data_IF_498018457356
#
_entry.id   IF_498018457356
#
_cell.length_a   1.000
_cell.length_b   1.000
_cell.length_c   1.000
_cell.angle_alpha   90.00
_cell.angle_beta   90.00
_cell.angle_gamma   90.00
#
_symmetry.space_group_name_H-M   'P 1'
#
loop_
_entity.id
_entity.type
_entity.pdbx_description
1 polymer ?
#
# COMPACT_ATOMS: atom_id res chain seq x y z
N UNK A 1 -27.83 26.15 -35.62
CA UNK A 1 -28.44 26.69 -34.18
C UNK A 1 -27.80 25.41 -32.94
N UNK A 2 -27.16 26.61 -32.24
CA UNK A 2 -26.55 26.10 -30.91
C UNK A 2 -27.45 25.59 -30.17
N UNK A 3 -28.17 24.62 -29.28
CA UNK A 3 -28.18 24.45 -28.17
C UNK A 3 -26.89 24.22 -27.29
N UNK A 4 -27.26 25.03 -26.15
CA UNK A 4 -26.27 25.04 -25.25
C UNK A 4 -27.12 24.23 -24.11
N UNK A 5 -26.04 23.28 -24.15
CA UNK A 5 -26.09 21.89 -22.34
C UNK A 5 -26.44 22.79 -21.06
N UNK A 6 -26.95 23.40 -20.21
CA UNK A 6 -26.88 23.41 -18.72
C UNK A 6 -26.51 22.76 -17.58
N UNK A 7 -25.90 22.50 -17.06
CA UNK A 7 -25.20 21.70 -16.09
C UNK A 7 -26.30 21.61 -15.54
N UNK A 8 -26.23 19.81 -15.45
CA UNK A 8 -27.22 19.04 -14.18
C UNK A 8 -27.32 19.15 -12.76
N UNK A 9 -26.07 19.82 -12.14
CA UNK A 9 -25.75 20.39 -11.16
C UNK A 9 -26.36 21.70 -10.75
N UNK A 10 -27.07 22.43 -11.61
CA UNK A 10 -28.38 23.70 -10.92
C UNK A 10 -29.68 23.13 -10.84
N UNK A 11 -29.91 22.03 -11.41
CA UNK A 11 -31.66 21.70 -10.80
C UNK A 11 -31.57 21.06 -9.99
N UNK A 12 -30.24 20.66 -8.62
CA UNK A 12 -31.03 20.28 -7.42
C UNK A 12 -31.23 21.64 -6.54
N UNK A 13 -31.14 22.93 -6.63
CA UNK A 13 -30.80 23.94 -5.27
C UNK A 13 -32.26 24.23 -5.59
N UNK A 14 -33.19 24.71 -6.47
CA UNK A 14 -34.33 25.21 -6.02
C UNK A 14 -35.80 24.25 -6.36
N UNK A 15 -36.75 24.62 -5.58
CA UNK A 15 -38.30 24.26 -5.32
C UNK A 15 -39.04 24.45 -7.09
N UNK A 16 -39.45 23.62 -7.49
CA UNK A 16 -39.84 23.95 -8.92
C UNK A 16 -42.13 24.62 -8.81
N UNK A 17 -41.76 24.61 -7.43
CA UNK A 17 -43.38 25.80 -6.88
C UNK A 17 -42.99 27.00 -6.79
N UNK A 18 -42.27 27.46 -5.59
CA UNK A 18 -41.44 28.72 -5.15
C UNK A 18 -40.75 29.25 -5.97
N UNK A 19 -40.00 28.43 -6.83
CA UNK A 19 -38.53 28.58 -7.31
C UNK A 19 -37.32 29.47 -6.54
N UNK A 20 -37.67 29.36 -5.34
CA UNK A 20 -36.69 29.86 -4.03
C UNK A 20 -35.61 28.29 -3.69
N UNK A 21 -34.84 28.41 -3.28
CA UNK A 21 -33.65 27.45 -2.60
C UNK A 21 -34.99 26.39 -1.50
N UNK A 22 -34.72 24.88 -1.94
CA UNK A 22 -35.11 23.91 -1.35
C UNK A 22 -35.07 24.25 0.35
N UNK A 23 -36.31 24.24 0.86
CA UNK A 23 -36.43 24.33 2.33
C UNK A 23 -37.53 23.20 2.61
N UNK A 24 -36.75 22.51 3.66
CA UNK A 24 -36.94 20.85 4.36
C UNK A 24 -37.68 20.23 3.06
N UNK A 25 -36.68 19.79 2.12
CA UNK A 25 -36.94 19.43 0.58
C UNK A 25 -37.24 17.94 1.02
N UNK A 26 -38.24 17.55 0.06
CA UNK A 26 -38.82 16.37 -0.35
C UNK A 26 -39.18 15.80 -1.99
N UNK A 27 -38.47 14.41 -1.73
CA UNK A 27 -38.62 14.10 -3.45
C UNK A 27 -40.23 12.83 -3.69
N UNK A 28 -40.07 13.80 -5.04
CA UNK A 28 -41.57 12.38 -5.38
C UNK A 28 -41.17 11.27 -5.81
N UNK A 29 -41.78 10.23 -5.98
CA UNK A 29 -41.52 9.24 -6.20
C UNK A 29 -40.90 8.94 -7.98
N UNK A 30 -41.16 10.21 -8.98
CA UNK A 30 -40.34 10.18 -9.61
C UNK A 30 -39.22 10.98 -9.80
N UNK A 31 -38.89 11.05 -8.25
CA UNK A 31 -37.38 12.20 -8.33
C UNK A 31 -37.04 13.28 -8.32
N UNK A 32 -38.64 14.03 -8.54
CA UNK A 32 -38.58 15.23 -8.33
C UNK A 32 -38.44 16.26 -7.38
N UNK A 33 -37.95 17.31 -7.15
CA UNK A 33 -37.68 17.64 -5.81
C UNK A 33 -38.42 19.23 -5.21
N UNK A 34 -39.07 19.70 -4.18
CA UNK A 34 -39.91 20.55 -3.80
C UNK A 34 -39.94 20.38 -2.35
N UNK A 35 -40.30 21.77 -1.99
CA UNK A 35 -40.00 22.36 -0.51
C UNK A 35 -41.42 21.20 0.27
N UNK A 36 -41.28 20.83 1.53
CA UNK A 36 -42.15 20.03 2.27
C UNK A 36 -43.89 21.02 2.07
N UNK A 37 -43.75 21.97 2.34
CA UNK A 37 -44.80 22.92 2.69
C UNK A 37 -45.69 23.43 0.94
N UNK A 38 -44.39 23.02 0.19
CA UNK A 38 -44.99 24.02 -1.34
C UNK A 38 -46.13 22.60 -1.87
N UNK A 39 -45.52 21.64 -1.70
CA UNK A 39 -45.92 20.16 -2.20
C UNK A 39 -46.91 19.82 -1.65
N UNK A 40 -47.14 20.03 -0.13
CA UNK A 40 -47.99 19.59 0.16
C UNK A 40 -49.42 20.74 0.21
N UNK A 41 -49.20 22.17 0.47
CA UNK A 41 -50.25 22.85 -0.35
C UNK A 41 -50.74 22.62 -1.42
N UNK A 42 -49.92 22.68 -2.17
CA UNK A 42 -50.37 21.69 -3.74
C UNK A 42 -51.01 20.94 -3.97
N UNK A 43 -50.91 19.62 -2.89
CA UNK A 43 -51.98 18.64 -3.16
C UNK A 43 -53.31 19.06 -1.94
N UNK A 44 -53.26 19.96 -1.40
CA UNK A 44 -54.42 20.33 0.01
C UNK A 44 -55.47 20.77 -1.54
N UNK A 45 -54.91 21.73 -1.86
CA UNK A 45 -55.64 22.84 -2.78
C UNK A 45 -56.25 21.53 -4.16
N UNK A 46 -55.30 20.63 -4.44
CA UNK A 46 -55.99 19.58 -5.81
C UNK A 46 -56.92 18.18 -4.71
N UNK A 47 -57.46 18.86 -3.73
CA UNK A 47 -58.32 17.73 -2.88
C UNK A 47 -59.37 17.26 -2.96
N UNK A 48 -60.14 17.67 -4.86
CA UNK A 48 -61.58 16.68 -5.20
C UNK A 48 -61.18 15.40 -5.81
N UNK A 49 -60.23 14.78 -5.89
CA UNK A 49 -59.85 13.46 -6.45
C UNK A 49 -58.57 12.43 -5.60
N UNK A 50 -58.18 12.98 -4.42
CA UNK A 50 -57.60 11.37 -3.70
C UNK A 50 -56.25 11.53 -4.39
N UNK A 51 -55.98 11.92 -5.59
CA UNK A 51 -54.82 11.69 -6.25
C UNK A 51 -53.19 13.07 -5.96
N UNK A 52 -52.68 12.34 -5.28
CA UNK A 52 -50.78 12.88 -5.57
C UNK A 52 -50.57 12.79 -6.46
N UNK A 53 -50.34 13.78 -7.50
CA UNK A 53 -49.58 13.65 -8.64
C UNK A 53 -48.32 14.92 -8.26
N UNK A 54 -47.40 14.37 -9.06
CA UNK A 54 -46.05 15.21 -9.28
C UNK A 54 -46.51 16.94 -10.42
N UNK A 55 -46.66 17.84 -9.17
CA UNK A 55 -46.66 18.93 -10.06
C UNK A 55 -45.59 19.23 -11.59
N UNK A 56 -44.69 18.36 -11.24
CA UNK A 56 -43.50 19.07 -12.69
C UNK A 56 -43.34 17.94 -13.60
N UNK A 57 -44.26 16.91 -13.32
CA UNK A 57 -44.43 15.72 -14.59
C UNK A 57 -45.99 15.08 -14.48
N UNK A 58 -46.72 15.26 -13.22
CA UNK A 58 -48.04 14.66 -13.48
C UNK A 58 -48.13 13.58 -13.41
N UNK A 59 -46.94 12.33 -12.71
CA UNK A 59 -47.09 11.33 -12.51
C UNK A 59 -47.74 11.17 -11.26
N UNK A 60 -48.54 10.05 -10.93
CA UNK A 60 -49.40 9.39 -9.88
C UNK A 60 -48.48 9.08 -8.67
N UNK A 61 -48.05 9.28 -7.74
CA UNK A 61 -47.75 8.98 -6.58
C UNK A 61 -49.23 8.11 -5.41
N UNK A 62 -48.60 6.73 -5.10
CA UNK A 62 -49.65 5.61 -5.25
C UNK A 62 -50.40 5.87 -3.62
N UNK A 63 -49.72 6.84 -3.06
CA UNK A 63 -49.61 7.16 -1.22
C UNK A 63 -49.08 8.54 -0.77
N UNK A 64 -49.74 9.35 -0.03
CA UNK A 64 -49.04 10.53 0.56
C UNK A 64 -48.30 10.42 1.48
N UNK A 65 -47.90 8.82 1.75
CA UNK A 65 -46.61 8.35 2.17
C UNK A 65 -45.37 7.90 1.59
N UNK A 66 -45.54 8.17 0.04
CA UNK A 66 -44.34 8.02 -0.67
C UNK A 66 -43.48 9.18 -0.56
N UNK A 67 -43.31 10.24 -0.06
CA UNK A 67 -42.63 11.17 0.06
C UNK A 67 -41.49 11.06 1.09
N UNK A 68 -40.19 10.95 0.38
CA UNK A 68 -39.17 10.68 0.73
C UNK A 68 -38.38 11.93 1.11
N UNK A 69 -38.33 12.17 2.61
CA UNK A 69 -37.60 13.14 3.11
C UNK A 69 -36.45 13.55 3.47
N UNK A 70 -35.95 14.28 2.74
CA UNK A 70 -33.95 14.52 3.15
C UNK A 70 -34.00 14.63 4.72
N UNK A 71 -35.20 14.54 5.47
CA UNK A 71 -34.87 14.20 6.90
C UNK A 71 -34.62 13.04 7.87
N UNK A 72 -33.35 12.86 7.50
CA UNK A 72 -33.08 11.97 8.58
C UNK A 72 -31.80 12.91 9.55
N UNK A 73 -32.48 13.75 9.84
CA UNK A 73 -31.55 15.18 10.80
C UNK A 73 -30.77 14.31 11.77
N UNK A 74 -30.74 12.75 11.97
CA UNK A 74 -29.89 11.93 12.97
C UNK A 74 -28.96 11.37 12.32
N UNK A 75 -28.84 10.68 10.95
CA UNK A 75 -28.16 10.03 10.53
C UNK A 75 -26.87 11.10 9.62
N UNK A 76 -27.23 12.38 9.14
CA UNK A 76 -26.55 13.09 8.82
C UNK A 76 -25.46 13.55 9.53
N UNK A 77 -25.59 14.08 10.74
CA UNK A 77 -24.79 14.54 11.48
C UNK A 77 -24.01 13.42 12.17
N UNK A 78 -24.13 11.81 11.94
CA UNK A 78 -22.92 10.80 11.90
C UNK A 78 -22.55 10.62 11.05
N UNK A 79 -23.16 10.63 10.03
CA UNK A 79 -22.40 10.73 8.49
C UNK A 79 -21.58 11.77 8.10
N UNK A 80 -21.95 12.92 8.79
CA UNK A 80 -20.79 14.12 8.77
C UNK A 80 -19.44 13.85 9.46
N UNK A 81 -19.51 13.26 10.38
CA UNK A 81 -18.85 12.65 11.80
C UNK A 81 -17.74 11.50 11.18
N UNK A 82 -18.66 11.28 10.44
CA UNK A 82 -17.77 9.23 10.11
C UNK A 82 -16.90 10.25 8.88
N UNK A 83 -17.27 11.03 7.76
CA UNK A 83 -17.02 11.59 6.65
C UNK A 83 -15.33 12.17 7.06
N UNK A 84 -15.51 12.86 8.00
CA UNK A 84 -14.27 13.92 8.58
C UNK A 84 -13.18 12.67 9.25
N UNK A 85 -13.82 11.15 10.01
CA UNK A 85 -12.77 10.81 10.65
C UNK A 85 -11.93 9.49 9.13
N UNK A 86 -13.15 9.50 8.09
CA UNK A 86 -12.51 8.93 7.02
C UNK A 86 -11.48 9.78 5.92
N UNK A 87 -11.55 11.07 6.45
CA UNK A 87 -10.70 11.86 5.25
C UNK A 87 -9.29 12.43 6.21
N UNK A 88 -9.30 12.08 7.54
CA UNK A 88 -7.97 12.47 8.39
C UNK A 88 -7.66 11.16 8.33
N UNK A 89 -8.20 10.03 8.00
CA UNK A 89 -7.54 8.45 8.11
C UNK A 89 -6.90 8.06 6.43
N UNK A 90 -7.46 9.14 5.33
CA UNK A 90 -6.59 8.91 4.32
C UNK A 90 -5.63 10.01 4.13
N UNK A 91 -5.79 10.81 5.10
CA UNK A 91 -4.32 12.25 5.52
C UNK A 91 -3.31 11.04 6.04
N UNK A 92 -3.77 10.28 6.50
CA UNK A 92 -2.92 9.63 7.96
C UNK A 92 -1.52 8.73 6.70
N UNK A 93 -2.75 8.20 5.89
CA UNK A 93 -2.03 6.87 5.17
C UNK A 93 -1.56 7.42 4.08
N UNK A 94 -2.22 8.48 3.47
CA UNK A 94 -1.29 9.56 2.69
C UNK A 94 0.38 9.70 3.50
N UNK A 95 0.31 10.48 4.19
CA UNK A 95 1.76 10.76 4.56
C UNK A 95 2.65 9.94 5.24
N UNK A 96 2.05 8.68 5.85
CA UNK A 96 2.76 6.76 5.37
C UNK A 96 3.06 6.52 4.38
N UNK A 97 3.10 6.76 2.97
CA UNK A 97 2.80 6.12 2.19
C UNK A 97 3.91 7.16 0.49
N UNK A 98 3.37 8.41 0.90
CA UNK A 98 3.87 9.66 -0.15
C UNK A 98 5.57 9.59 -0.08
N UNK A 99 5.79 8.94 0.89
CA UNK A 99 7.59 9.11 1.26
C UNK A 99 8.27 8.35 1.56
N UNK A 100 9.20 7.38 0.76
CA UNK A 100 10.14 6.81 0.57
C UNK A 100 11.99 6.89 0.63
N UNK A 101 12.48 6.48 1.52
CA UNK A 101 14.20 6.47 2.11
C UNK A 101 14.80 5.66 0.45
N UNK A 102 14.25 5.81 -0.24
CA UNK A 102 15.05 5.02 -1.80
C UNK A 102 14.93 6.52 -2.49
N UNK A 103 16.14 6.66 -3.01
CA UNK A 103 16.22 7.63 -3.61
C UNK A 103 16.89 9.17 -2.85
N UNK A 104 16.34 9.09 -1.41
CA UNK A 104 16.68 10.40 -0.57
C UNK A 104 18.25 10.80 -0.71
N UNK A 105 18.52 12.22 -0.81
CA UNK A 105 19.69 12.98 -1.38
C UNK A 105 20.54 12.65 0.02
N UNK A 106 21.87 13.53 -0.08
CA UNK A 106 22.85 13.43 0.80
C UNK A 106 22.34 13.98 2.21
N UNK A 107 21.26 14.83 2.06
CA UNK A 107 20.62 15.37 3.51
C UNK A 107 19.56 14.46 3.88
N UNK A 108 19.60 13.22 3.56
CA UNK A 108 18.41 12.37 3.97
C UNK A 108 17.10 12.58 4.15
N UNK A 109 16.77 13.57 3.21
CA UNK A 109 15.35 14.11 2.84
C UNK A 109 14.55 12.63 1.59
N UNK A 110 13.73 12.47 2.63
CA UNK A 110 13.16 11.38 2.01
C UNK A 110 12.30 11.70 0.54
N UNK A 111 12.20 10.78 -0.66
CA UNK A 111 11.90 10.76 -1.88
C UNK A 111 10.45 11.14 -1.95
N UNK A 112 9.87 11.71 -2.80
CA UNK A 112 7.84 11.33 -3.07
C UNK A 112 8.47 9.98 -3.69
N UNK A 113 7.48 9.11 -3.17
CA UNK A 113 7.51 8.05 -3.99
C UNK A 113 7.10 7.94 -5.59
N UNK A 114 5.61 9.07 -5.72
CA UNK A 114 5.02 8.94 -7.34
C UNK A 114 6.29 9.78 -8.41
N UNK A 115 6.84 10.15 -7.94
CA UNK A 115 8.49 10.87 -8.40
C UNK A 115 9.28 9.58 -9.08
N UNK A 116 9.56 8.55 -8.22
CA UNK A 116 10.56 7.39 -8.35
C UNK A 116 9.58 6.27 -8.87
N UNK A 117 8.17 6.12 -8.77
CA UNK A 117 7.65 5.23 -8.82
C UNK A 117 7.54 4.50 -10.25
N UNK A 118 7.92 3.26 -10.51
CA UNK A 118 8.01 2.94 -12.20
C UNK A 118 6.92 1.73 -11.91
N UNK A 119 5.63 1.25 -12.25
CA UNK A 119 5.27 0.32 -12.40
C UNK A 119 5.49 -1.03 -12.76
N UNK A 120 5.38 -2.11 -11.42
CA UNK A 120 5.69 -3.48 -11.56
C UNK A 120 4.94 -4.55 -12.49
N UNK A 121 5.95 -5.22 -13.22
CA UNK A 121 5.26 -6.25 -13.54
C UNK A 121 4.82 -7.44 -13.36
N UNK A 122 3.40 -7.47 -12.94
CA UNK A 122 2.80 -8.40 -12.13
C UNK A 122 1.85 -9.07 -13.11
N UNK A 123 1.94 -10.90 -12.58
CA UNK A 123 1.12 -11.65 -13.35
C UNK A 123 0.36 -12.35 -12.52
N UNK A 124 -0.84 -13.13 -12.60
CA UNK A 124 -1.76 -13.57 -12.55
C UNK A 124 -1.36 -15.21 -12.54
N UNK A 125 -1.06 -15.74 -11.03
CA UNK A 125 -0.83 -17.16 -10.99
C UNK A 125 0.82 -17.12 -10.30
N UNK A 126 1.29 -18.52 -10.57
CA UNK A 126 2.62 -17.99 -10.19
C UNK A 126 3.40 -19.24 -10.97
N UNK A 127 4.31 -18.99 -11.56
CA UNK A 127 4.84 -19.87 -12.27
C UNK A 127 5.85 -21.30 -11.18
N UNK A 128 5.39 -22.16 -11.73
CA UNK A 128 6.06 -23.37 -11.22
C UNK A 128 7.55 -23.59 -11.19
N UNK A 129 8.76 -22.78 -11.29
CA UNK A 129 9.81 -22.67 -10.97
C UNK A 129 9.88 -21.83 -9.68
N UNK A 130 9.08 -21.25 -9.51
CA UNK A 130 9.31 -20.46 -8.10
C UNK A 130 9.47 -21.51 -6.34
N UNK A 131 8.93 -22.59 -6.89
CA UNK A 131 9.29 -22.99 -5.94
C UNK A 131 10.96 -23.89 -5.77
N UNK A 132 11.56 -23.39 -6.18
CA UNK A 132 13.05 -23.53 -5.90
C UNK A 132 13.73 -22.92 -4.80
N UNK A 133 14.37 -23.27 -3.97
CA UNK A 133 14.59 -22.31 -2.87
C UNK A 133 16.01 -21.47 -2.88
N UNK A 134 16.41 -21.24 -4.25
CA UNK A 134 17.42 -20.34 -4.61
C UNK A 134 16.77 -18.87 -5.28
N UNK A 135 16.29 -17.84 -4.60
CA UNK A 135 15.81 -16.70 -5.26
C UNK A 135 17.12 -16.16 -6.35
N UNK A 136 18.46 -16.52 -6.59
CA UNK A 136 19.37 -16.15 -7.48
C UNK A 136 19.15 -16.63 -8.99
N UNK A 137 18.63 -18.17 -8.77
CA UNK A 137 18.41 -18.99 -10.12
C UNK A 137 16.94 -18.97 -10.46
N UNK A 138 16.08 -18.17 -9.22
CA UNK A 138 14.88 -17.54 -9.92
C UNK A 138 15.01 -16.18 -10.96
N UNK A 139 15.88 -15.72 -10.17
CA UNK A 139 16.04 -14.40 -11.39
C UNK A 139 16.92 -15.10 -12.75
N UNK A 140 17.82 -15.82 -12.62
CA UNK A 140 18.24 -15.85 -14.24
C UNK A 140 16.94 -16.81 -14.97
N UNK A 141 16.45 -17.76 -14.75
CA UNK A 141 15.26 -18.04 -15.07
C UNK A 141 13.86 -17.20 -15.35
N UNK A 142 13.51 -16.44 -14.84
CA UNK A 142 12.65 -15.45 -14.81
C UNK A 142 12.97 -14.50 -16.21
N UNK A 143 14.51 -14.44 -16.23
CA UNK A 143 14.93 -13.39 -17.60
C UNK A 143 14.80 -14.19 -18.78
N UNK A 144 14.59 -15.73 -18.81
CA UNK A 144 14.94 -16.88 -19.79
C UNK A 144 13.44 -17.00 -20.42
N UNK A 145 12.60 -16.65 -19.10
CA UNK A 145 10.96 -17.01 -19.89
C UNK A 145 9.65 -15.71 -19.68
N UNK A 146 10.71 -14.78 -20.75
CA UNK A 146 9.20 -13.80 -20.78
C UNK A 146 8.01 -14.68 -21.64
N UNK A 147 7.10 -14.69 -20.71
CA UNK A 147 5.73 -14.51 -21.35
C UNK A 147 5.00 -15.12 -22.55
N UNK A 148 5.42 -16.36 -22.74
CA UNK A 148 4.26 -16.58 -23.76
C UNK A 148 2.95 -17.11 -23.19
N UNK A 149 2.85 -17.36 -21.66
CA UNK A 149 1.55 -17.28 -21.36
C UNK A 149 1.18 -16.41 -19.60
N UNK A 150 1.55 -15.61 -19.63
CA UNK A 150 1.47 -14.77 -18.71
C UNK A 150 0.47 -13.42 -18.98
N UNK A 151 -0.41 -13.33 -17.70
CA UNK A 151 -1.96 -12.51 -17.78
C UNK A 151 -1.13 -11.30 -17.31
N UNK A 152 -0.76 -10.67 -17.58
CA UNK A 152 -0.19 -9.11 -16.95
C UNK A 152 -2.05 -8.51 -16.21
N UNK A 153 -1.42 -8.10 -14.37
CA UNK A 153 -2.40 -7.25 -14.17
C UNK A 153 -1.84 -6.19 -13.64
N UNK A 154 -2.76 -4.95 -13.34
CA UNK A 154 -2.39 -3.51 -12.64
C UNK A 154 -2.35 -4.48 -11.26
N UNK A 155 -1.23 -3.06 -10.75
CA UNK A 155 -1.62 -3.15 -9.27
C UNK A 155 -2.61 -2.65 -8.59
N UNK A 156 -3.40 -1.69 -9.36
CA UNK A 156 -4.67 -1.54 -8.88
C UNK A 156 -5.94 -2.26 -9.33
N UNK A 157 -5.50 -3.26 -9.87
CA UNK A 157 -6.86 -4.21 -10.46
C UNK A 157 -6.65 -5.52 -9.95
N UNK A 158 -6.41 -5.72 -8.97
CA UNK A 158 -5.46 -6.95 -8.49
C UNK A 158 -7.13 -7.67 -7.26
N UNK A 159 -8.06 -6.88 -7.64
CA UNK A 159 -9.33 -7.09 -6.66
C UNK A 159 -10.39 -7.16 -7.87
N UNK A 160 -10.39 -6.91 -9.20
CA UNK A 160 -10.85 -6.92 -10.34
C UNK A 160 -11.08 -8.19 -10.84
N UNK A 161 -12.14 -8.90 -10.67
CA UNK A 161 -12.61 -10.63 -11.43
C UNK A 161 -12.24 -10.02 -12.97
N UNK A 162 -11.60 -10.89 -13.82
CA UNK A 162 -11.83 -11.34 -14.91
C UNK A 162 -13.41 -11.11 -16.04
N UNK A 163 -13.66 -11.03 -16.58
CA UNK A 163 -15.04 -11.21 -17.63
C UNK A 163 -15.18 -12.69 -17.43
N UNK A 164 -14.73 -13.35 -16.80
CA UNK A 164 -14.53 -15.00 -17.18
C UNK A 164 -14.77 -15.35 -15.66
N UNK A 165 -14.60 -14.87 -14.41
CA UNK A 165 -14.56 -15.26 -13.11
C UNK A 165 -16.04 -15.01 -12.43
N UNK A 166 -16.63 -15.73 -12.33
CA UNK A 166 -18.10 -15.81 -11.73
C UNK A 166 -17.91 -15.35 -10.24
N UNK A 167 -16.83 -15.51 -9.81
CA UNK A 167 -16.35 -15.86 -8.02
C UNK A 167 -15.96 -14.26 -7.56
N UNK A 168 -16.29 -13.29 -7.15
CA UNK A 168 -15.99 -12.46 -6.28
C UNK A 168 -14.48 -12.66 -5.51
N UNK A 169 -13.96 -11.67 -6.04
CA UNK A 169 -12.05 -11.80 -5.26
C UNK A 169 -11.87 -11.04 -4.21
N UNK A 170 -11.76 -12.08 -2.60
CA UNK A 170 -11.73 -11.23 -1.70
C UNK A 170 -10.43 -11.34 -0.87
N UNK A 171 -10.49 -12.39 -1.08
CA UNK A 171 -8.76 -12.92 -0.68
C UNK A 171 -7.97 -13.16 -1.74
N UNK A 172 -6.63 -11.63 -1.95
CA UNK A 172 -5.28 -11.95 -2.53
C UNK A 172 -3.98 -12.27 -2.24
N UNK A 173 -3.09 -13.19 -2.33
CA UNK A 173 -1.92 -13.08 -1.83
C UNK A 173 -1.00 -13.49 -3.20
N UNK A 174 -0.26 -12.02 -3.08
CA UNK A 174 0.98 -11.33 -3.97
C UNK A 174 2.52 -12.19 -3.23
N UNK A 175 2.49 -12.82 -4.33
CA UNK A 175 4.42 -13.22 -3.87
C UNK A 175 5.11 -12.80 -5.12
N UNK A 176 6.52 -12.49 -4.20
CA UNK A 176 7.36 -11.82 -4.85
C UNK A 176 8.98 -11.90 -4.20
N UNK A 177 9.87 -12.52 -4.68
CA UNK A 177 11.30 -12.34 -4.74
C UNK A 177 11.43 -10.90 -3.37
N UNK A 178 12.94 -11.11 -2.88
CA UNK A 178 12.68 -9.86 -2.01
C UNK A 178 13.54 -8.87 -2.73
N UNK A 179 13.08 -7.26 -2.13
CA UNK A 179 13.53 -6.12 -3.16
C UNK A 179 12.49 -6.06 -4.63
N UNK A 180 11.91 -7.33 -4.61
CA UNK A 180 11.11 -7.03 -5.69
C UNK A 180 9.67 -5.75 -5.83
N UNK A 181 9.75 -5.04 -4.79
CA UNK A 181 9.13 -4.18 -4.66
C UNK A 181 7.52 -4.32 -4.22
N UNK A 182 7.51 -5.24 -3.69
CA UNK A 182 5.97 -5.78 -2.91
C UNK A 182 5.21 -5.08 -1.84
N UNK A 183 6.21 -4.33 -1.12
CA UNK A 183 5.93 -3.40 -0.46
C UNK A 183 5.48 -1.47 -1.10
N UNK A 184 6.09 -1.54 -1.75
CA UNK A 184 6.19 -0.64 -2.57
C UNK A 184 5.08 -0.12 -3.80
N UNK A 185 4.62 -1.47 -3.95
CA UNK A 185 2.79 -1.63 -4.50
C UNK A 185 2.14 -1.15 -3.57
N UNK A 186 2.03 -1.79 -2.96
CA UNK A 186 1.16 -1.74 -1.50
C UNK A 186 0.96 -0.19 -0.82
N UNK A 187 2.42 0.51 -0.71
CA UNK A 187 2.19 2.01 -0.72
C UNK A 187 1.58 2.77 -1.62
N UNK A 188 2.05 2.32 -3.15
CA UNK A 188 1.34 3.08 -4.28
C UNK A 188 -0.16 2.72 -3.95
N UNK A 189 -0.14 1.57 -3.92
CA UNK A 189 -2.19 1.35 -3.72
C UNK A 189 -2.50 1.88 -3.28
N UNK A 190 -2.16 2.06 -1.61
CA UNK A 190 -2.97 2.84 -1.02
C UNK A 190 -2.94 4.48 -0.93
N UNK A 191 -1.82 4.93 -1.65
CA UNK A 191 -1.48 6.40 -2.07
C UNK A 191 -2.45 6.64 -3.15
N UNK A 192 -2.53 5.90 -4.20
CA UNK A 192 -3.54 6.14 -5.01
C UNK A 192 -4.88 6.32 -4.39
N UNK A 193 -5.43 5.24 -3.25
CA UNK A 193 -6.54 5.00 -2.59
C UNK A 193 -7.19 6.31 -2.07
N UNK A 194 -5.92 7.14 -1.18
CA UNK A 194 -5.70 8.09 -0.18
C UNK A 194 -6.12 9.50 -1.01
N UNK A 195 -6.01 9.44 -2.26
CA UNK A 195 -5.47 10.63 -2.99
C UNK A 195 -6.90 10.47 -3.74
N UNK A 196 -7.86 9.68 -4.00
CA UNK A 196 -8.84 9.63 -4.72
C UNK A 196 -8.80 9.16 -6.04
N UNK A 197 -7.99 8.61 -6.22
CA UNK A 197 -7.22 8.08 -7.70
C UNK A 197 -7.97 7.12 -8.37
N UNK A 198 -7.50 5.58 -7.21
CA UNK A 198 -8.06 4.74 -7.93
C UNK A 198 -8.96 3.81 -6.53
N UNK A 199 -10.02 2.94 -7.07
CA UNK A 199 -10.13 1.72 -5.95
C UNK A 199 -11.37 2.35 -5.11
N UNK A 200 -11.87 3.60 -5.12
CA UNK A 200 -12.66 4.59 -3.94
C UNK A 200 -14.13 3.72 -3.77
N UNK A 201 -14.16 2.52 -4.24
CA UNK A 201 -15.77 1.85 -3.68
C UNK A 201 -14.71 1.02 -2.32
N UNK A 202 -13.50 0.84 -1.76
CA UNK A 202 -13.24 0.68 -1.08
C UNK A 202 -13.39 1.88 -0.17
N UNK A 203 -14.31 1.65 1.50
CA UNK A 203 -14.73 2.89 2.07
C UNK A 203 -13.17 2.93 2.79
N UNK A 204 -12.98 1.72 3.51
CA UNK A 204 -11.46 2.29 4.15
C UNK A 204 -10.08 0.79 3.98
N UNK A 205 -9.35 2.01 3.89
CA UNK A 205 -8.22 0.81 3.74
C UNK A 205 -6.97 0.84 5.01
N UNK A 206 -6.60 -0.62 5.36
CA UNK A 206 -6.18 -0.77 6.69
C UNK A 206 -5.11 -1.48 6.57
N UNK A 207 -3.94 -0.73 6.60
CA UNK A 207 -2.53 -1.13 6.49
C UNK A 207 -1.44 -1.94 7.34
N UNK A 208 -1.68 -3.21 7.78
CA UNK A 208 -0.57 -3.87 9.04
C UNK A 208 0.16 -4.43 8.25
N UNK A 209 1.39 -4.39 8.48
CA UNK A 209 2.94 -4.68 8.50
C UNK A 209 3.17 -5.66 9.63
N UNK A 210 3.34 -6.80 8.99
CA UNK A 210 3.56 -8.26 10.14
C UNK A 210 4.68 -7.71 10.80
N UNK A 211 5.93 -6.49 10.27
CA UNK A 211 7.07 -6.40 11.26
C UNK A 211 6.41 -5.79 12.50
N UNK A 212 4.96 -4.65 12.54
CA UNK A 212 4.59 -4.06 13.38
C UNK A 212 3.65 -5.27 14.35
N UNK A 213 3.25 -6.08 13.76
CA UNK A 213 2.28 -7.12 14.49
C UNK A 213 3.33 -7.96 15.34
N UNK A 214 4.23 -8.22 14.73
CA UNK A 214 5.00 -8.85 15.82
C UNK A 214 5.66 -8.29 17.30
N UNK A 215 5.56 -7.62 17.18
CA UNK A 215 5.47 -6.19 18.65
C UNK A 215 4.63 -6.69 19.30
N UNK A 216 3.70 -7.29 18.93
CA UNK A 216 2.28 -6.72 19.83
C UNK A 216 2.14 -8.60 20.02
N UNK A 217 2.51 -9.72 19.37
CA UNK A 217 2.23 -10.58 18.39
C UNK A 217 1.71 -11.52 20.21
N UNK A 218 2.32 -11.35 21.71
CA UNK A 218 2.37 -12.29 22.65
C UNK A 218 0.77 -11.67 23.72
N UNK A 219 0.23 -10.42 23.31
CA UNK A 219 -1.42 -9.58 23.76
C UNK A 219 -2.12 -10.20 22.78
N UNK A 220 -3.47 -10.06 24.04
CA UNK A 220 -4.98 -9.95 23.21
C UNK A 220 -5.41 -8.89 23.18
N UNK A 221 -5.95 -8.66 22.04
CA UNK A 221 -6.99 -7.94 21.52
C UNK A 221 -8.10 -8.17 20.62
N UNK A 222 -9.34 -7.43 20.46
CA UNK A 222 -9.91 -7.50 19.83
C UNK A 222 -9.63 -6.65 17.99
N UNK A 223 -10.51 -7.05 16.88
CA UNK A 223 -9.99 -6.62 16.11
C UNK A 223 -10.34 -5.05 15.82
N UNK A 224 -10.96 -4.91 16.45
CA UNK A 224 -11.49 -3.17 16.60
C UNK A 224 -10.13 -2.57 17.56
N UNK A 225 -9.71 -3.16 18.73
CA UNK A 225 -9.02 -2.53 19.33
C UNK A 225 -7.34 -2.57 18.21
N UNK A 226 -7.60 -3.47 17.49
CA UNK A 226 -6.29 -4.10 16.75
C UNK A 226 -5.89 -2.66 15.82
N UNK A 227 -7.00 -2.18 15.27
CA UNK A 227 -7.26 -1.32 14.37
C UNK A 227 -6.88 -0.12 14.85
N UNK A 228 -7.55 0.22 15.98
CA UNK A 228 -7.26 1.34 16.92
C UNK A 228 -6.07 1.87 17.25
N UNK A 229 -5.17 0.50 17.67
CA UNK A 229 -3.75 0.54 17.61
C UNK A 229 -2.53 1.17 16.46
N UNK A 230 -3.44 0.39 15.41
CA UNK A 230 -2.58 1.04 14.22
C UNK A 230 -3.16 2.12 13.64
N UNK A 231 -4.24 2.56 13.55
CA UNK A 231 -5.05 3.53 13.04
C UNK A 231 -5.73 4.39 13.97
N UNK A 232 -4.90 5.39 14.95
CA UNK A 232 -5.44 5.76 15.66
C UNK A 232 -6.31 6.74 14.89
N UNK A 233 -6.43 7.04 14.34
CA UNK A 233 -7.54 7.80 13.21
C UNK A 233 -8.65 7.42 13.37
N UNK A 234 -9.10 6.04 13.30
CA UNK A 234 -10.12 5.37 13.54
C UNK A 234 -10.75 4.94 14.82
N UNK A 235 -10.28 5.46 15.81
CA UNK A 235 -11.23 5.70 16.64
C UNK A 235 -12.01 5.62 17.29
N UNK A 236 -12.60 6.75 16.48
CA UNK A 236 -14.41 7.22 16.99
C UNK A 236 -15.45 5.87 15.74
N UNK A 237 -14.79 5.16 15.00
CA UNK A 237 -15.64 4.11 14.38
C UNK A 237 -15.65 2.88 15.27
N UNK A 238 -16.92 2.63 15.15
CA UNK A 238 -17.79 1.74 15.99
C UNK A 238 -17.81 0.62 15.00
N UNK A 239 -18.33 -0.79 15.75
CA UNK A 239 -17.97 -2.35 15.29
C UNK A 239 -19.50 -2.23 14.25
N UNK A 240 -20.65 -1.30 14.40
CA UNK A 240 -21.92 -1.37 13.56
C UNK A 240 -21.30 -0.37 12.53
N UNK A 241 -20.67 0.26 12.40
CA UNK A 241 -19.73 1.37 10.97
C UNK A 241 -18.81 0.21 10.30
N UNK A 242 -17.93 -0.31 10.98
CA UNK A 242 -17.35 -1.44 10.20
C UNK A 242 -17.85 -2.51 9.56
N UNK A 243 -18.73 -3.13 10.15
CA UNK A 243 -19.42 -4.08 9.63
C UNK A 243 -20.49 -3.77 7.91
N UNK A 244 -20.68 -2.56 7.81
CA UNK A 244 -21.22 -2.06 6.93
C UNK A 244 -20.55 -1.60 5.67
N UNK A 245 -19.36 -1.04 6.03
CA UNK A 245 -18.38 -0.35 5.48
C UNK A 245 -17.49 -1.80 4.61
N UNK A 246 -16.89 -1.37 2.92
CA UNK A 246 -16.28 -2.19 2.67
C UNK A 246 -15.30 -1.97 3.14
N UNK A 247 -14.75 -2.61 3.62
CA UNK A 247 -13.07 -2.59 4.26
C UNK A 247 -11.94 -3.12 3.35
N UNK A 248 -11.01 -2.86 3.26
CA UNK A 248 -9.66 -3.75 2.62
C UNK A 248 -8.47 -3.80 4.04
N UNK A 249 -8.21 -5.29 3.80
CA UNK A 249 -6.98 -5.10 5.18
C UNK A 249 -5.90 -5.43 4.00
N UNK A 250 -4.72 -4.54 4.23
CA UNK A 250 -3.21 -5.10 3.70
C UNK A 250 -1.76 -5.32 4.83
N UNK A 251 -2.02 -6.69 4.28
CA UNK A 251 -1.40 -7.51 5.42
C UNK A 251 0.21 -7.46 4.74
N UNK A 252 1.40 -6.63 5.13
CA UNK A 252 2.58 -6.80 4.39
C UNK A 252 3.41 -7.57 4.98
N UNK A 253 4.29 -8.13 4.86
CA UNK A 253 5.37 -9.28 4.57
C UNK A 253 5.18 -10.15 5.37
N UNK A 254 4.28 -11.66 5.34
CA UNK A 254 3.80 -12.33 5.75
C UNK A 254 5.26 -13.02 6.24
N UNK A 255 5.92 -13.45 5.04
CA UNK A 255 7.66 -13.74 5.24
C UNK A 255 8.60 -13.31 6.55
N UNK A 256 7.88 -12.21 6.99
CA UNK A 256 8.38 -11.59 7.99
C UNK A 256 7.81 -11.92 9.37
N UNK A 257 6.81 -12.57 9.50
CA UNK A 257 5.78 -12.59 10.29
C UNK A 257 6.75 -13.63 11.33
N UNK A 258 6.30 -13.24 12.45
CA UNK A 258 6.87 -14.27 13.86
C UNK A 258 5.48 -14.82 14.33
N UNK A 259 4.72 -14.64 13.88
CA UNK A 259 3.17 -15.40 14.40
C UNK A 259 2.64 -16.64 13.95
N UNK A 260 2.63 -17.51 14.63
CA UNK A 260 1.96 -19.06 14.00
C UNK A 260 0.22 -18.31 13.87
N UNK A 261 0.16 -18.80 12.41
CA UNK A 261 -1.23 -18.71 11.88
C UNK A 261 -1.51 -20.21 11.80
N UNK A 262 -2.47 -20.48 12.36
CA UNK A 262 -3.43 -21.70 12.16
C UNK A 262 -5.02 -21.45 11.63
N UNK A 263 -4.85 -22.49 10.65
CA UNK A 263 -6.27 -22.30 9.70
C UNK A 263 -7.32 -23.60 10.15
N UNK A 264 -5.94 -24.45 11.20
CA UNK A 264 -6.72 -25.95 11.71
C UNK A 264 -7.70 -25.69 12.99
N UNK A 265 -7.27 -24.25 13.73
CA UNK A 265 -7.92 -24.10 14.61
C UNK A 265 -9.09 -23.77 14.50
N UNK A 266 -10.22 -24.65 15.15
CA UNK A 266 -11.78 -24.51 15.28
C UNK A 266 -12.42 -23.25 16.16
N UNK A 267 -11.59 -22.57 17.04
CA UNK A 267 -11.98 -21.25 17.76
C UNK A 267 -12.15 -20.16 16.52
N UNK A 268 -14.00 -20.11 16.00
CA UNK A 268 -14.68 -19.77 15.50
C UNK A 268 -14.92 -17.97 16.12
N UNK A 269 -14.15 -17.18 15.30
CA UNK A 269 -13.99 -15.51 15.90
C UNK A 269 -15.29 -14.85 14.96
N UNK A 270 -16.55 -14.21 15.11
CA UNK A 270 -17.41 -13.57 14.09
C UNK A 270 -17.61 -12.17 15.00
N UNK A 271 -16.90 -11.64 16.20
CA UNK A 271 -17.39 -10.70 16.36
C UNK A 271 -15.86 -10.05 16.62
N UNK A 272 -16.22 -8.76 16.37
CA UNK A 272 -15.21 -8.07 15.80
C UNK A 272 -14.29 -7.37 17.16
N UNK A 273 -15.39 -7.35 18.36
CA UNK A 273 -14.89 -6.93 19.67
C UNK A 273 -14.64 -7.75 20.76
N UNK A 274 -14.75 -9.29 20.25
CA UNK A 274 -14.18 -10.41 20.75
C UNK A 274 -13.17 -10.27 20.78
N UNK A 275 -11.84 -10.18 21.99
CA UNK A 275 -10.55 -10.79 22.28
C UNK A 275 -9.85 -12.25 21.76
N UNK A 276 -9.10 -11.96 21.47
CA UNK A 276 -8.15 -13.07 21.06
C UNK A 276 -6.59 -12.63 20.61
N UNK A 277 -5.83 -13.38 20.61
CA UNK A 277 -4.53 -13.68 19.70
C UNK A 277 -5.10 -12.88 18.14
N UNK A 278 -3.30 -12.48 18.33
CA UNK A 278 -3.15 -11.92 16.82
C UNK A 278 -3.37 -12.69 15.75
N UNK A 279 -2.55 -14.06 16.07
CA UNK A 279 -2.81 -15.02 14.97
C UNK A 279 -4.18 -15.57 15.01
N UNK A 280 -4.94 -15.84 15.93
CA UNK A 280 -6.23 -15.50 15.53
C UNK A 280 -7.26 -15.18 15.19
N UNK A 281 -6.78 -13.54 15.30
CA UNK A 281 -8.04 -12.55 14.41
C UNK A 281 -7.56 -12.50 13.08
N UNK A 282 -5.93 -12.44 12.28
CA UNK A 282 -5.50 -12.81 11.41
C UNK A 282 -6.36 -14.03 10.43
N UNK A 283 -6.00 -14.90 11.26
CA UNK A 283 -6.79 -16.59 10.52
C UNK A 283 -7.93 -16.13 10.25
N UNK A 284 -9.04 -15.33 11.10
CA UNK A 284 -10.46 -15.71 11.19
C UNK A 284 -10.64 -14.83 10.13
N UNK A 285 -9.93 -13.45 9.99
CA UNK A 285 -10.31 -12.71 8.91
C UNK A 285 -10.22 -12.95 7.93
N UNK A 286 -8.90 -13.95 7.77
CA UNK A 286 -8.78 -14.34 6.03
C UNK A 286 -9.42 -15.78 5.52
N UNK A 287 -10.01 -16.10 6.82
CA UNK A 287 -10.63 -17.54 6.33
C UNK A 287 -12.63 -16.72 6.38
N UNK A 288 -12.79 -15.56 6.83
CA UNK A 288 -14.14 -15.14 6.76
C UNK A 288 -14.68 -15.15 7.48
N UNK A 289 -14.55 -15.29 8.75
CA UNK A 289 -15.17 -15.83 9.89
C UNK A 289 -15.26 -14.54 10.43
N UNK A 290 -14.52 -13.47 10.60
CA UNK A 290 -14.92 -12.21 10.89
C UNK A 290 -14.44 -10.98 9.20
N UNK A 291 -15.74 -10.37 9.79
CA UNK A 291 -15.98 -9.39 8.92
C UNK A 291 -16.09 -9.90 7.05
N UNK A 292 -16.95 -10.60 6.60
CA UNK A 292 -17.10 -11.96 6.12
C UNK A 292 -17.35 -10.91 4.30
N UNK A 293 -17.58 -9.37 4.21
CA UNK A 293 -17.30 -8.68 2.79
C UNK A 293 -15.98 -7.81 3.01
N UNK A 294 -15.28 -7.95 4.15
CA UNK A 294 -13.73 -7.38 4.12
C UNK A 294 -12.64 -8.03 2.67
N UNK A 295 -11.93 -7.16 1.86
CA UNK A 295 -10.85 -7.66 1.11
C UNK A 295 -10.04 -7.64 2.02
N UNK A 296 -9.03 -8.75 1.69
CA UNK A 296 -7.43 -9.16 2.29
C UNK A 296 -6.64 -9.30 1.26
N UNK A 297 -5.56 -8.53 1.23
CA UNK A 297 -4.69 -8.30 0.52
C UNK A 297 -3.05 -9.22 1.28
N UNK A 298 -2.69 -10.10 0.75
CA UNK A 298 -1.30 -10.22 1.76
C UNK A 298 -0.48 -10.82 0.74
N UNK A 299 0.88 -9.94 1.28
CA UNK A 299 2.05 -9.79 0.13
C UNK A 299 2.94 -10.92 1.12
N UNK A 300 3.88 -11.63 0.27
CA UNK A 300 5.17 -12.77 0.90
C UNK A 300 6.16 -12.76 -0.02
N UNK A 301 7.10 -13.60 0.86
CA UNK A 301 8.01 -14.68 -0.72
C UNK A 301 7.56 -15.87 -0.94
N UNK A 302 7.92 -16.19 -1.90
CA UNK A 302 7.32 -17.64 -2.09
C UNK A 302 7.71 -18.39 -1.25
N UNK A 303 8.69 -18.67 -0.27
CA UNK A 303 8.60 -19.57 0.85
C UNK A 303 7.77 -19.76 1.81
N UNK A 304 7.51 -18.11 2.56
CA UNK A 304 6.03 -18.22 3.71
C UNK A 304 4.65 -18.54 2.86
N UNK A 305 4.63 -17.98 1.91
CA UNK A 305 3.26 -18.15 0.85
C UNK A 305 2.30 -19.33 1.95
N UNK A 306 3.21 -20.88 1.69
CA UNK A 306 2.36 -21.92 1.79
C UNK A 306 1.97 -21.94 3.80
N UNK A 307 2.19 -20.95 4.51
CA UNK A 307 1.44 -20.52 5.33
C UNK A 307 0.04 -20.13 4.97
N UNK A 308 -0.56 -19.56 4.49
CA UNK A 308 -1.87 -19.72 3.81
C UNK A 308 -2.38 -20.54 3.26
N UNK A 309 -3.65 -21.40 3.25
CA UNK A 309 -4.44 -22.20 2.73
C UNK A 309 -4.40 -21.87 1.37
N UNK A 310 -4.27 -22.85 0.03
CA UNK A 310 -4.70 -22.27 -0.47
C UNK A 310 -6.70 -21.95 -1.10
N UNK A 311 -6.96 -22.60 -0.32
CA UNK A 311 -8.63 -23.02 -0.04
C UNK A 311 -9.40 -21.91 0.45
N UNK A 312 -8.44 -20.66 1.02
CA UNK A 312 -8.26 -19.33 1.29
C UNK A 312 -8.20 -18.42 0.46
N UNK A 313 -7.24 -18.43 -0.34
CA UNK A 313 -7.09 -17.77 -1.73
C UNK A 313 -7.64 -17.68 -2.68
N UNK A 314 -8.56 -16.49 -3.19
CA UNK A 314 -9.01 -16.34 -4.18
C UNK A 314 -8.56 -16.10 -5.71
N UNK A 315 -7.12 -15.14 -5.18
CA UNK A 315 -6.61 -15.24 -6.84
C UNK A 315 -4.74 -15.15 -6.00
N UNK A 316 -4.07 -15.45 -6.56
CA UNK A 316 -2.76 -15.77 -6.59
C UNK A 316 -2.30 -14.53 -7.66
N UNK A 317 -1.30 -13.78 -7.13
CA UNK A 317 -0.46 -12.92 -8.25
C UNK A 317 0.92 -13.01 -7.80
N UNK A 318 1.89 -12.76 -9.02
CA UNK A 318 3.53 -12.72 -8.48
C UNK A 318 4.04 -11.60 -9.04
N UNK A 319 4.73 -10.82 -8.58
CA UNK A 319 5.55 -9.45 -8.43
C UNK A 319 7.06 -10.20 -9.24
N UNK A 320 7.09 -9.93 -10.42
CA UNK A 320 8.32 -10.41 -11.19
C UNK A 320 9.49 -9.34 -11.05
N UNK A 321 8.71 -8.53 -10.98
CA UNK A 321 10.01 -6.88 -10.96
C UNK A 321 10.08 -5.86 -12.26
N UNK A 322 11.13 -5.60 -13.11
CA UNK A 322 10.89 -4.56 -14.08
C UNK A 322 11.36 -5.70 -15.20
N UNK A 323 10.30 -5.26 -16.29
CA UNK A 323 10.92 -5.22 -17.81
C UNK A 323 12.11 -4.46 -18.32
N UNK A 324 12.20 -4.85 -19.16
CA UNK A 324 13.41 -3.85 -19.64
C UNK A 324 13.41 -2.73 -20.04
N UNK A 325 11.83 -2.51 -20.44
CA UNK A 325 11.48 -1.13 -20.71
C UNK A 325 11.32 -0.10 -19.51
N UNK A 326 10.65 -1.03 -18.49
CA UNK A 326 10.75 -0.02 -16.78
C UNK A 326 11.93 0.11 -16.42
N UNK A 327 13.04 -0.89 -16.62
CA UNK A 327 14.44 -0.75 -16.02
C UNK A 327 14.83 0.64 -16.27
N UNK A 328 14.53 1.30 -17.82
CA UNK A 328 14.93 2.14 -18.44
C UNK A 328 13.87 3.34 -17.83
N UNK A 329 12.97 2.89 -17.72
CA UNK A 329 11.64 4.69 -17.01
C UNK A 329 12.16 4.39 -15.80
N UNK A 330 12.49 3.75 -14.83
CA UNK A 330 13.40 3.74 -13.89
C UNK A 330 14.41 4.57 -13.71
N UNK A 331 15.38 4.48 -14.12
CA UNK A 331 16.62 5.36 -14.17
C UNK A 331 16.02 6.89 -14.39
N UNK A 332 15.47 6.87 -15.63
CA UNK A 332 15.01 8.13 -16.52
C UNK A 332 14.35 8.68 -15.24
N UNK A 333 13.22 8.52 -14.66
CA UNK A 333 12.42 9.07 -13.48
C UNK A 333 13.61 9.32 -12.36
N UNK A 334 14.35 8.55 -11.90
CA UNK A 334 15.26 8.87 -11.09
C UNK A 334 16.45 10.00 -10.93
N UNK A 335 17.06 9.86 -12.09
CA UNK A 335 17.78 10.86 -12.33
C UNK A 335 17.43 12.36 -13.53
N UNK A 336 17.23 13.60 -13.14
CA UNK A 336 16.66 14.65 -13.54
C UNK A 336 17.85 14.71 -14.95
N UNK A 337 19.11 14.71 -15.06
CA UNK A 337 19.92 14.78 -15.63
C UNK A 337 19.58 13.31 -17.10
N UNK A 338 19.58 13.79 -18.15
CA UNK A 338 19.66 13.03 -19.03
C UNK A 338 20.85 12.47 -19.22
N UNK A 339 22.16 13.13 -19.55
CA UNK A 339 22.92 12.71 -19.86
C UNK A 339 24.00 11.34 -19.03
N UNK A 340 23.21 12.04 -17.57
CA UNK A 340 23.83 10.50 -16.71
C UNK A 340 22.79 9.51 -16.37
N UNK A 341 21.99 9.45 -17.15
CA UNK A 341 20.89 8.41 -16.88
C UNK A 341 21.28 7.73 -17.75
N UNK A 342 21.20 8.33 -19.57
CA UNK A 342 21.80 7.28 -20.53
C UNK A 342 23.11 6.51 -20.25
N UNK A 343 24.23 7.39 -19.41
CA UNK A 343 25.24 6.75 -19.27
C UNK A 343 25.24 5.44 -18.33
N UNK A 344 24.40 5.38 -17.30
CA UNK A 344 24.14 4.68 -16.67
C UNK A 344 22.79 3.19 -17.03
N UNK A 345 22.36 3.47 -18.07
CA UNK A 345 21.72 2.89 -18.53
C UNK A 345 22.38 2.10 -19.78
N UNK A 346 22.94 2.77 -20.43
CA UNK A 346 24.13 2.03 -21.43
C UNK A 346 25.18 1.24 -20.69
N UNK A 347 25.81 1.60 -19.53
CA UNK A 347 26.53 0.38 -18.70
C UNK A 347 25.58 -0.37 -18.00
N UNK A 348 24.52 -0.66 -17.73
CA UNK A 348 23.61 -1.82 -17.39
C UNK A 348 23.52 -2.57 -18.05
N UNK A 349 23.55 -2.29 -19.81
CA UNK A 349 22.59 -3.15 -20.47
C UNK A 349 24.26 -3.20 -21.13
N UNK A 350 25.45 -2.72 -21.29
CA UNK A 350 26.50 -3.51 -21.27
C UNK A 350 27.21 -4.63 -20.47
N UNK A 351 26.66 -4.36 -19.33
CA UNK A 351 26.88 -5.64 -18.54
C UNK A 351 25.94 -6.62 -18.17
N UNK A 352 25.70 -8.26 -18.66
CA UNK A 352 24.83 -9.09 -18.95
C UNK A 352 24.26 -8.97 -16.90
N UNK A 353 25.19 -9.38 -16.03
CA UNK A 353 24.83 -9.37 -14.80
C UNK A 353 24.28 -8.56 -14.45
N UNK A 354 24.61 -7.26 -14.45
CA UNK A 354 24.04 -6.13 -14.19
C UNK A 354 22.41 -6.10 -14.79
N UNK A 355 22.25 -6.17 -16.21
CA UNK A 355 21.45 -6.16 -16.68
C UNK A 355 19.93 -7.65 -16.05
N UNK A 356 20.97 -8.70 -15.73
CA UNK A 356 19.84 -9.75 -15.29
C UNK A 356 19.33 -8.95 -13.73
N UNK A 357 20.07 -8.87 -13.03
CA UNK A 357 19.92 -8.24 -11.74
C UNK A 357 19.00 -7.08 -11.53
N UNK A 358 19.39 -6.25 -12.25
CA UNK A 358 18.05 -4.98 -12.71
C UNK A 358 16.93 -5.01 -12.96
N UNK A 359 16.45 -6.61 -13.08
CA UNK A 359 15.22 -6.78 -13.23
C UNK A 359 14.35 -6.84 -11.84
N UNK A 360 15.08 -7.22 -10.58
CA UNK A 360 14.41 -6.58 -9.50
C UNK A 360 14.84 -4.82 -9.09
N UNK A 361 14.03 -4.38 -8.77
CA UNK A 361 14.32 -2.50 -8.01
C UNK A 361 14.79 -2.51 -7.54
N UNK A 362 15.35 -3.45 -6.17
CA UNK A 362 16.38 -2.99 -4.92
C UNK A 362 18.12 -2.72 -6.03
N UNK A 363 17.83 -3.84 -6.80
CA UNK A 363 19.47 -3.44 -7.65
C UNK A 363 19.40 -2.59 -8.29
N UNK A 364 18.27 -1.95 -8.72
CA UNK A 364 18.06 -0.83 -9.73
C UNK A 364 18.24 0.38 -8.71
N UNK A 365 18.24 0.73 -7.87
CA UNK A 365 18.70 1.12 -6.54
C UNK A 365 19.94 1.34 -6.32
N UNK A 366 20.56 0.43 -5.75
CA UNK A 366 21.59 0.16 -5.78
C UNK A 366 22.74 0.49 -6.74
N UNK A 367 21.79 0.08 -8.06
CA UNK A 367 23.00 0.36 -9.46
C UNK A 367 23.06 2.00 -9.43
N UNK A 368 21.99 2.85 -9.31
CA UNK A 368 22.28 4.01 -9.66
C UNK A 368 22.55 4.80 -8.44
N UNK A 369 22.88 4.52 -7.31
CA UNK A 369 23.26 5.14 -6.23
C UNK A 369 24.69 4.63 -6.51
N UNK A 370 25.25 3.67 -6.40
CA UNK A 370 26.57 3.62 -7.15
C UNK A 370 27.14 4.24 -7.75
N UNK A 371 26.75 4.09 -9.35
CA UNK A 371 26.94 4.69 -10.67
C UNK A 371 26.79 6.01 -10.52
N UNK A 372 25.53 6.70 -9.73
CA UNK A 372 25.42 8.27 -9.51
C UNK A 372 26.94 9.16 -8.86
N UNK A 373 27.53 8.35 -7.67
CA UNK A 373 29.01 8.61 -7.37
C UNK A 373 30.02 8.24 -8.21
N UNK A 374 29.79 7.57 -8.35
CA UNK A 374 31.13 7.06 -9.29
C UNK A 374 31.37 8.47 -10.47
N UNK A 375 30.06 8.41 -11.09
CA UNK A 375 30.18 9.38 -12.38
C UNK A 375 29.95 10.71 -12.60
N UNK A 376 30.05 10.63 -10.96
CA UNK A 376 29.77 12.59 -10.61
C UNK A 376 30.52 13.48 -9.74
N UNK A 377 31.93 11.81 -9.35
CA UNK A 377 33.30 12.43 -8.55
C UNK A 377 34.04 11.91 -9.58
N UNK A 378 35.18 12.48 -9.47
CA UNK A 378 36.11 12.45 -10.54
C UNK A 378 37.16 11.38 -10.21
N UNK A 379 36.65 10.15 -9.69
CA UNK A 379 36.86 8.77 -9.23
C UNK A 379 37.12 7.88 -10.97
N UNK A 380 38.24 8.23 -11.03
CA UNK A 380 38.85 7.24 -11.98
C UNK A 380 39.08 5.95 -12.00
N UNK A 381 38.17 5.02 -11.60
CA UNK A 381 38.13 3.61 -11.16
C UNK A 381 37.19 3.31 -12.47
N UNK A 382 37.54 1.91 -12.71
CA UNK A 382 36.49 1.20 -13.33
C UNK A 382 35.42 0.89 -13.10
N UNK A 383 34.16 0.79 -13.79
CA UNK A 383 32.93 1.00 -13.50
C UNK A 383 32.51 -0.64 -12.68
N UNK A 384 31.64 -0.70 -11.64
CA UNK A 384 31.80 -2.20 -11.47
C UNK A 384 30.99 -2.70 -11.88
N UNK A 385 31.06 -4.10 -12.25
CA UNK A 385 30.04 -4.73 -13.35
C UNK A 385 29.81 -6.36 -12.35
N UNK A 386 30.11 -6.86 -11.45
CA UNK A 386 29.83 -7.62 -10.83
C UNK A 386 29.12 -7.73 -9.50
N UNK A 387 27.86 -8.17 -8.96
CA UNK A 387 27.16 -7.51 -7.76
C UNK A 387 28.14 -7.34 -6.48
N UNK A 388 28.98 -8.10 -6.21
CA UNK A 388 29.99 -7.93 -5.33
C UNK A 388 30.60 -6.80 -5.33
N UNK A 389 31.24 -5.96 -6.15
CA UNK A 389 31.42 -4.87 -6.74
C UNK A 389 30.90 -3.90 -6.41
N UNK A 390 29.42 -4.08 -7.06
CA UNK A 390 28.61 -3.30 -6.72
C UNK A 390 28.22 -2.98 -5.18
N UNK A 391 28.11 -3.94 -4.37
CA UNK A 391 27.37 -4.05 -3.03
C UNK A 391 28.87 -3.31 -2.35
N UNK A 392 29.90 -3.96 -2.52
CA UNK A 392 31.29 -3.29 -2.11
C UNK A 392 30.95 -1.83 -1.72
N UNK A 393 30.83 -1.17 -3.36
CA UNK A 393 30.67 0.31 -3.74
C UNK A 393 29.75 1.05 -3.02
N UNK A 394 28.63 0.34 -2.81
CA UNK A 394 27.31 0.78 -2.47
C UNK A 394 27.19 1.11 -0.66
N UNK A 395 27.78 0.17 -0.25
CA UNK A 395 28.52 0.36 1.16
C UNK A 395 29.19 1.31 1.51
N UNK A 396 30.51 1.45 0.63
CA UNK A 396 31.00 2.66 0.83
C UNK A 396 30.50 3.92 0.95
N UNK A 397 29.57 4.50 -0.30
CA UNK A 397 28.94 5.59 -0.88
C UNK A 397 28.06 5.55 0.92
N UNK A 398 27.36 4.80 1.02
CA UNK A 398 26.18 4.75 2.22
C UNK A 398 27.02 5.22 3.78
N UNK A 399 28.33 4.35 3.72
CA UNK A 399 29.11 5.31 5.03
C UNK A 399 29.52 6.65 4.83
N UNK A 400 30.13 7.32 3.56
CA UNK A 400 30.39 8.58 3.17
C UNK A 400 29.16 9.25 3.68
N UNK A 401 27.84 8.73 3.11
CA UNK A 401 26.81 9.94 2.98
C UNK A 401 26.48 9.92 4.65
N UNK A 402 26.92 9.03 5.45
CA UNK A 402 26.99 9.02 6.80
C UNK A 402 27.49 10.39 7.87
N UNK A 403 28.91 10.00 7.35
CA UNK A 403 29.83 11.22 7.86
C UNK A 403 29.25 12.56 7.39
N UNK A 404 28.99 12.94 6.12
CA UNK A 404 28.26 14.14 5.94
C UNK A 404 27.05 14.81 6.98
N UNK A 405 26.36 13.97 7.15
CA UNK A 405 25.34 14.02 7.94
C UNK A 405 25.53 14.20 9.11
N UNK A 406 26.01 13.94 10.19
CA UNK A 406 26.54 13.97 11.33
C UNK A 406 27.97 14.50 11.79
N UNK A 407 28.84 14.33 11.16
CA UNK A 407 30.24 15.66 10.99
C UNK A 407 30.50 16.79 10.15
N UNK A 408 29.80 17.53 11.08
CA UNK A 408 29.78 19.04 10.52
C UNK A 408 30.90 19.70 11.03
N UNK A 409 31.82 19.53 10.76
CA UNK A 409 33.11 20.29 11.03
C UNK A 409 34.85 19.81 10.90
N UNK A 410 35.27 18.88 10.73
CA UNK A 410 36.38 18.01 10.48
C UNK A 410 36.85 17.35 9.32
N UNK A 411 37.36 18.11 8.26
CA UNK A 411 37.80 17.25 6.83
C UNK A 411 38.66 16.54 7.35
N UNK A 412 38.88 15.04 7.17
CA UNK A 412 39.41 14.19 7.15
C UNK A 412 38.81 13.35 5.78
N UNK A 413 40.37 13.12 5.13
CA UNK A 413 40.70 12.86 3.88
C UNK A 413 39.57 12.04 3.64
N UNK A 414 38.78 11.89 2.15
CA UNK A 414 37.67 11.58 1.99
C UNK A 414 37.52 9.64 1.40
N UNK A 415 38.43 9.35 1.39
CA UNK A 415 38.56 8.17 0.47
C UNK A 415 38.66 7.14 1.23
N UNK A 416 39.17 6.97 3.14
CA UNK A 416 39.09 5.73 3.96
C UNK A 416 38.11 5.36 4.31
N UNK A 417 37.22 4.32 4.80
CA UNK A 417 36.77 3.72 6.13
C UNK A 417 37.79 3.90 7.21
N UNK A 418 37.11 4.43 8.14
CA UNK A 418 37.89 4.73 9.92
C UNK A 418 37.81 3.41 10.13
N UNK A 419 38.61 3.24 11.27
CA UNK A 419 38.55 2.07 11.90
C UNK A 419 36.91 1.82 12.42
N UNK A 420 36.83 2.65 13.06
CA UNK A 420 35.42 2.82 13.78
C UNK A 420 33.80 2.32 12.49
N UNK A 421 34.36 2.74 11.40
CA UNK A 421 32.83 2.22 10.32
C UNK A 421 33.36 0.96 9.92
N UNK A 422 34.63 0.58 9.75
CA UNK A 422 34.88 -0.81 9.59
C UNK A 422 34.24 -1.80 10.94
N UNK A 423 34.76 -1.85 12.11
CA UNK A 423 34.38 -1.97 13.24
C UNK A 423 32.74 -1.95 13.00
N UNK A 424 31.86 -1.12 12.87
CA UNK A 424 30.32 -1.44 13.02
C UNK A 424 29.74 -2.14 11.56
N UNK A 425 30.62 -2.12 10.69
CA UNK A 425 30.31 -3.09 9.41
C UNK A 425 30.61 -5.01 9.56
N UNK A 426 31.46 -5.12 10.20
CA UNK A 426 31.92 -6.12 10.92
C UNK A 426 30.44 -6.78 12.04
N UNK A 427 30.35 -5.72 13.18
CA UNK A 427 29.26 -6.51 13.98
C UNK A 427 28.12 -6.27 13.16
N UNK A 428 27.88 -5.87 12.16
CA UNK A 428 26.55 -5.55 11.38
C UNK A 428 26.33 -6.86 10.58
N UNK A 429 27.88 -7.10 9.69
CA UNK A 429 28.05 -8.31 9.04
C UNK A 429 27.60 -9.83 9.97
N UNK A 430 28.12 -9.73 11.10
CA UNK A 430 28.17 -11.01 12.06
C UNK A 430 26.66 -11.24 12.17
N UNK A 431 26.20 -10.36 12.39
CA UNK A 431 24.79 -9.71 12.63
C UNK A 431 23.45 -10.77 11.79
N UNK A 432 23.98 -10.02 10.82
CA UNK A 432 23.35 -10.79 9.57
C UNK A 432 23.27 -12.67 9.31
N UNK A 433 24.76 -12.54 9.33
CA UNK A 433 25.35 -14.12 8.90
C UNK A 433 24.33 -15.09 10.16
N UNK A 434 24.58 -14.84 11.55
CA UNK A 434 24.02 -15.04 12.74
C UNK A 434 22.95 -15.42 12.38
N UNK A 435 21.85 -14.44 12.13
CA UNK A 435 20.34 -14.40 11.76
C UNK A 435 19.93 -15.25 10.25
N UNK A 436 20.87 -15.46 9.33
CA UNK A 436 20.83 -15.93 8.11
C UNK A 436 20.68 -17.43 8.32
N UNK A 437 21.92 -17.88 9.38
CA UNK A 437 21.56 -19.41 9.89
C UNK A 437 20.78 -19.91 10.78
N UNK A 438 20.38 -19.00 11.16
CA UNK A 438 18.94 -19.23 12.39
C UNK A 438 17.85 -19.26 11.50
N UNK A 439 17.38 -18.47 10.10
CA UNK A 439 16.42 -18.70 9.26
C UNK A 439 15.73 -17.39 9.42
N UNK A 440 16.39 -16.47 10.31
CA UNK A 440 15.72 -14.76 10.56
C UNK A 440 16.02 -14.11 9.41
N UNK A 441 15.09 -13.30 8.82
CA UNK A 441 15.53 -12.43 7.63
C UNK A 441 15.55 -11.12 8.45
N UNK A 442 14.62 -10.94 9.84
CA UNK A 442 14.70 -9.62 10.69
C UNK A 442 15.47 -9.34 11.92
N UNK A 443 15.73 -8.38 12.03
CA UNK A 443 16.46 -8.46 13.55
C UNK A 443 15.69 -7.30 14.22
N UNK A 444 15.73 -6.95 15.16
CA UNK A 444 15.27 -6.25 16.16
C UNK A 444 16.32 -5.44 17.21
N UNK A 445 15.58 -4.39 17.92
CA UNK A 445 16.89 -3.18 18.63
C UNK A 445 17.73 -4.35 19.65
N UNK A 446 16.82 -4.99 20.49
CA UNK A 446 17.36 -6.40 21.31
C UNK A 446 18.53 -6.90 20.75
N UNK A 447 18.92 -7.47 19.41
CA UNK A 447 19.74 -8.12 18.41
C UNK A 447 20.89 -7.44 17.83
N UNK A 448 20.39 -6.10 17.96
CA UNK A 448 21.62 -4.86 17.70
C UNK A 448 22.46 -4.81 18.98
N UNK A 449 21.47 -4.75 20.23
CA UNK A 449 22.52 -4.46 21.51
C UNK A 449 23.51 -5.70 21.99
N UNK A 450 22.47 -6.95 21.07
CA UNK A 450 23.54 -8.26 21.86
C UNK A 450 24.81 -8.02 20.61
N UNK A 451 24.54 -7.73 19.65
CA UNK A 451 26.11 -7.24 18.99
C UNK A 451 27.00 -6.37 19.49
N UNK A 452 26.40 -5.42 20.61
CA UNK A 452 27.25 -4.53 20.76
C UNK A 452 26.82 -2.74 19.92
N UNK A 453 25.95 -2.73 18.83
CA UNK A 453 25.35 -1.74 17.90
C UNK A 453 24.62 -1.26 19.06
N UNK A 454 24.61 0.09 18.64
CA UNK A 454 23.77 1.14 19.15
C UNK A 454 22.42 1.14 18.28
N UNK A 455 20.93 1.73 18.28
CA UNK A 455 20.03 1.99 17.44
C UNK A 455 20.83 2.93 16.41
N UNK A 456 20.94 4.11 17.50
CA UNK A 456 21.72 5.09 16.28
C UNK A 456 22.73 5.06 15.64
N UNK A 457 23.36 3.74 15.96
CA UNK A 457 24.84 3.85 14.88
C UNK A 457 24.14 2.64 13.85
N UNK A 458 23.21 1.96 14.31
CA UNK A 458 22.86 0.86 13.16
C UNK A 458 21.92 1.92 12.17
N UNK A 459 20.80 2.83 13.05
CA UNK A 459 19.96 3.41 11.75
C UNK A 459 20.55 4.52 10.84
N UNK A 460 21.98 4.74 11.31
CA UNK A 460 22.78 5.68 9.94
C UNK A 460 23.13 5.05 8.86
N UNK A 461 23.03 3.28 8.74
CA UNK A 461 23.19 2.52 7.82
C UNK A 461 21.64 2.40 7.33
N UNK A 462 21.33 3.21 7.38
CA UNK A 462 19.49 3.34 7.02
C UNK A 462 19.62 2.88 5.26
N UNK A 463 19.61 1.69 4.31
CA UNK A 463 20.12 1.29 3.00
C UNK A 463 20.47 0.11 3.41
N UNK A 464 21.11 -0.64 4.54
CA UNK A 464 21.42 -1.54 4.93
C UNK A 464 20.19 -1.81 5.70
N UNK A 465 20.31 -1.28 6.91
CA UNK A 465 19.23 -1.90 7.81
C UNK A 465 17.76 -0.97 7.73
N UNK A 466 16.73 -1.47 7.56
CA UNK A 466 15.39 -0.49 7.60
C UNK A 466 15.17 -0.71 9.18
N UNK A 467 14.69 0.55 9.53
CA UNK A 467 14.05 1.09 11.11
C UNK A 467 12.82 -0.02 10.95
N UNK A 468 12.31 -0.24 12.05
CA UNK A 468 11.05 -0.98 12.06
C UNK A 468 10.81 0.12 13.63
N UNK A 469 9.00 0.90 12.73
CA UNK A 469 8.89 2.29 13.57
C UNK A 469 8.34 1.37 15.07
N UNK A 470 9.16 2.17 16.30
CA UNK A 470 8.64 2.24 17.18
C UNK A 470 7.06 2.79 17.41
N UNK A 471 6.19 1.96 18.28
CA UNK A 471 5.34 2.54 18.50
C UNK A 471 5.19 3.91 19.33
N UNK A 472 4.60 4.53 19.07
CA UNK A 472 4.76 5.85 19.47
C UNK A 472 3.54 5.46 20.72
N UNK A 473 3.96 5.95 22.40
CA UNK A 473 2.93 5.31 23.01
C UNK A 473 2.42 6.72 23.23
#
# INVERSE_FOLDING_TARGET
RKRSGVCEEEQLSCCALCQDVLKDPVSTSCGHWFCRQCICSYWDQSASSGDSSCPQCGERSRSRAGLQTASQSSCVQTDVGLQEVLDEHKISLRRRCERVTEGSDETGSRTLLNRIYTELYITEGQSEEVHTQHEVRQLETASKMAALHDTPIRCQDIFKAFPDQQRPIRVVLTNGVAGVGKTFSVQKFTLDWAEGLENQHVSVVVLLSFRELNLIRDEQYSLLELLHVFHPTLQKVTAEKLAVSQLLFICDGLDESRLSLDFTDRKLLSDVTQKSSVSQLLTNLIQGNLLPSALVWITSRPAAANQIPPTCVDRLTEVRGFTDAQKEEYFRRRFSDEELSSRIISHMKTSRSLHIMCSIPVFCWITATVLEHMLTTEQRGELPKTLTDMYSHFLLVQTKRKKNKYHEGHETSPQELTEADREVLLKLGRLAFEHLEKGNIMFYQEDLEQCGLDVTEASVYSGVCTEIFKREC
#
